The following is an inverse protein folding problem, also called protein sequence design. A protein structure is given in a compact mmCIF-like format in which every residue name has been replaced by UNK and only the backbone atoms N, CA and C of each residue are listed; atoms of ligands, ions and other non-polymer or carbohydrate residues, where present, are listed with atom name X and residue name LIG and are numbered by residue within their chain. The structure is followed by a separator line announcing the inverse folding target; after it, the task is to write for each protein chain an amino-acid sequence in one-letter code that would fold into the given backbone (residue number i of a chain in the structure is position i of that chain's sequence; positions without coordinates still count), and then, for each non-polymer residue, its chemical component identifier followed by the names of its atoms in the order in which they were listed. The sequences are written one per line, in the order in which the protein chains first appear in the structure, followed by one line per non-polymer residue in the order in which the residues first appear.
data_IF_349145806932
#
_entry.id   IF_349145806932
#
_cell.length_a   1.000
_cell.length_b   1.000
_cell.length_c   1.000
_cell.angle_alpha   90.00
_cell.angle_beta   90.00
_cell.angle_gamma   90.00
#
_symmetry.space_group_name_H-M   'P 1'
#
loop_
_entity.id
_entity.type
_entity.pdbx_description
1 polymer ?
#
# COMPACT_ATOMS: atom_id res chain seq x y z
N UNK A 1 -26.84 -20.16 -61.82
CA UNK A 1 -25.52 -20.36 -62.80
C UNK A 1 -24.30 -19.25 -62.20
N UNK A 2 -23.17 -19.60 -61.61
CA UNK A 2 -22.29 -21.22 -61.73
C UNK A 2 -21.72 -21.13 -60.76
N UNK A 3 -21.66 -22.70 -60.15
CA UNK A 3 -20.71 -23.22 -59.56
C UNK A 3 -18.99 -22.69 -59.76
N UNK A 4 -17.92 -23.32 -59.36
CA UNK A 4 -16.89 -23.87 -59.08
C UNK A 4 -15.81 -23.73 -57.95
N UNK A 5 -15.13 -24.25 -57.74
CA UNK A 5 -14.78 -25.67 -57.36
C UNK A 5 -13.50 -25.61 -56.65
N UNK A 6 -13.30 -26.43 -55.44
CA UNK A 6 -12.45 -27.07 -54.70
C UNK A 6 -11.07 -27.54 -55.34
N UNK A 7 -9.89 -27.52 -55.62
CA UNK A 7 -9.07 -28.54 -55.79
C UNK A 7 -7.21 -28.28 -54.96
N UNK A 8 -7.44 -29.37 -54.47
CA UNK A 8 -6.10 -29.65 -53.81
C UNK A 8 -5.04 -30.17 -54.67
N UNK A 9 -3.79 -30.00 -54.12
CA UNK A 9 -2.75 -30.61 -54.36
C UNK A 9 -1.57 -30.17 -53.85
N UNK A 10 -0.81 -30.19 -52.60
CA UNK A 10 -0.23 -31.49 -52.50
C UNK A 10 1.27 -31.08 -52.64
N UNK A 11 2.36 -30.48 -52.17
CA UNK A 11 3.40 -30.50 -52.15
C UNK A 11 4.36 -30.86 -50.37
N UNK A 12 4.52 -31.76 -50.18
CA UNK A 12 5.38 -32.02 -49.27
C UNK A 12 6.61 -31.90 -49.10
N UNK A 13 6.78 -30.70 -47.62
CA UNK A 13 8.59 -30.53 -47.07
C UNK A 13 8.13 -30.59 -45.76
N UNK A 14 8.50 -31.59 -45.11
CA UNK A 14 8.99 -32.03 -43.96
C UNK A 14 9.63 -30.84 -43.32
N UNK A 15 8.85 -30.58 -42.19
CA UNK A 15 9.92 -29.76 -40.72
C UNK A 15 8.97 -30.16 -39.55
N UNK A 16 9.45 -30.96 -39.03
CA UNK A 16 9.26 -31.26 -37.99
C UNK A 16 9.78 -30.39 -36.84
N UNK A 17 9.36 -29.39 -36.09
CA UNK A 17 9.75 -28.46 -35.25
C UNK A 17 8.92 -29.47 -33.93
N UNK A 18 9.65 -30.39 -33.07
CA UNK A 18 9.43 -30.73 -31.64
C UNK A 18 9.33 -29.56 -30.98
N UNK A 19 7.76 -29.27 -30.24
CA UNK A 19 7.50 -28.41 -28.99
C UNK A 19 8.20 -29.54 -27.94
N UNK A 20 9.68 -29.12 -27.40
CA UNK A 20 9.87 -29.94 -26.27
C UNK A 20 9.33 -28.64 -25.06
N UNK A 21 8.60 -29.35 -24.08
CA UNK A 21 8.64 -28.89 -22.92
C UNK A 21 10.00 -29.15 -22.06
N UNK A 22 10.31 -27.59 -21.48
CA UNK A 22 11.33 -28.07 -20.46
C UNK A 22 10.63 -27.92 -19.01
N UNK A 23 10.24 -29.01 -18.89
CA UNK A 23 9.53 -28.73 -17.35
C UNK A 23 11.09 -29.50 -16.06
N UNK A 24 11.84 -28.37 -15.87
CA UNK A 24 12.55 -28.09 -14.85
C UNK A 24 13.36 -26.78 -14.50
N UNK A 25 12.68 -25.76 -13.63
CA UNK A 25 13.68 -25.18 -13.73
C UNK A 25 13.69 -24.60 -12.14
N UNK A 26 14.66 -24.53 -11.42
CA UNK A 26 14.84 -24.65 -10.08
C UNK A 26 14.73 -22.94 -9.55
N UNK A 27 13.47 -23.28 -8.17
CA UNK A 27 13.32 -21.49 -7.78
C UNK A 27 14.48 -20.99 -7.78
N UNK A 28 15.80 -20.94 -7.52
CA UNK A 28 16.76 -20.69 -7.09
C UNK A 28 17.49 -19.16 -7.60
N UNK A 29 16.30 -19.01 -9.16
CA UNK A 29 17.27 -18.28 -10.26
C UNK A 29 16.45 -16.50 -10.24
N UNK A 30 15.67 -16.40 -9.35
CA UNK A 30 15.02 -15.22 -9.16
C UNK A 30 15.55 -14.23 -8.19
N UNK A 31 16.28 -14.51 -7.68
CA UNK A 31 17.83 -13.16 -6.74
C UNK A 31 18.07 -12.55 -7.49
N UNK A 32 17.66 -11.43 -7.58
CA UNK A 32 18.63 -10.29 -8.44
C UNK A 32 19.94 -10.08 -7.99
N UNK A 33 21.26 -10.72 -8.81
CA UNK A 33 22.91 -10.13 -8.73
C UNK A 33 22.99 -8.82 -8.27
N UNK A 34 21.71 -8.25 -7.58
CA UNK A 34 22.00 -6.71 -6.95
C UNK A 34 22.52 -6.60 -5.89
N UNK A 35 22.15 -7.83 -4.69
CA UNK A 35 22.25 -7.45 -3.02
C UNK A 35 23.58 -8.19 -3.02
N UNK A 36 24.43 -8.94 -3.57
CA UNK A 36 25.90 -9.47 -3.94
C UNK A 36 26.54 -8.06 -3.48
N UNK A 37 26.29 -7.03 -5.13
CA UNK A 37 27.57 -5.99 -5.06
C UNK A 37 27.25 -4.72 -4.19
N UNK A 38 25.73 -4.54 -3.37
CA UNK A 38 25.58 -3.33 -2.04
C UNK A 38 26.34 -3.78 -0.96
N UNK A 39 26.13 -5.30 -0.70
CA UNK A 39 26.81 -5.47 0.76
C UNK A 39 28.43 -5.50 0.81
N UNK A 40 29.22 -5.37 -0.82
CA UNK A 40 30.39 -4.86 -0.64
C UNK A 40 30.85 -3.87 -0.63
N UNK A 41 29.57 -3.10 -1.09
CA UNK A 41 29.98 -1.91 -1.05
C UNK A 41 30.07 -1.21 0.11
N UNK A 42 29.07 -1.26 1.18
CA UNK A 42 29.13 -1.06 2.35
C UNK A 42 30.54 -1.30 2.90
N UNK A 43 31.56 -2.70 3.01
CA UNK A 43 32.38 -2.70 4.09
C UNK A 43 33.25 -2.01 3.08
N UNK A 44 33.37 -1.47 1.61
CA UNK A 44 34.21 -0.88 1.71
C UNK A 44 34.62 1.19 1.60
N UNK A 45 33.23 1.30 2.26
CA UNK A 45 33.50 3.12 2.72
C UNK A 45 34.32 3.01 3.91
N UNK A 46 34.52 2.29 4.92
CA UNK A 46 35.82 3.00 5.76
C UNK A 46 37.16 2.55 5.83
N UNK A 47 37.08 3.01 4.80
CA UNK A 47 38.52 2.83 4.78
C UNK A 47 39.40 4.10 3.98
N UNK A 48 39.22 5.70 4.72
CA UNK A 48 40.49 6.72 3.94
C UNK A 48 40.17 7.73 4.81
N UNK A 49 40.78 8.00 5.67
CA UNK A 49 41.49 9.13 5.78
C UNK A 49 40.96 9.64 7.18
N UNK A 50 42.15 9.31 8.12
CA UNK A 50 42.57 10.60 9.11
C UNK A 50 43.88 9.98 9.80
N UNK A 51 44.92 10.65 9.60
CA UNK A 51 46.14 10.37 10.51
C UNK A 51 46.13 10.73 11.92
N UNK A 52 46.64 10.30 12.75
CA UNK A 52 47.34 10.86 14.15
C UNK A 52 46.32 11.65 15.46
N UNK A 53 45.90 10.79 16.56
CA UNK A 53 45.75 11.24 17.62
C UNK A 53 45.66 10.01 18.71
N UNK A 54 46.02 10.15 19.72
CA UNK A 54 46.24 9.27 20.82
C UNK A 54 45.23 9.60 21.47
N UNK A 55 45.03 8.03 21.90
CA UNK A 55 43.80 8.25 22.99
C UNK A 55 43.26 6.59 23.12
N UNK A 56 43.39 5.87 24.66
CA UNK A 56 43.56 4.84 25.05
C UNK A 56 43.10 3.63 25.01
N UNK A 57 44.04 2.61 24.89
CA UNK A 57 42.69 1.49 24.72
C UNK A 57 41.78 0.89 26.05
N UNK A 58 40.76 0.77 25.36
CA UNK A 58 39.48 -0.15 26.66
C UNK A 58 39.50 -1.28 26.26
N UNK A 59 41.01 -2.06 26.83
CA UNK A 59 40.84 -3.35 26.40
C UNK A 59 39.63 -4.15 27.05
N UNK A 60 38.90 -4.81 25.91
CA UNK A 60 37.85 -5.54 26.15
C UNK A 60 38.15 -7.12 25.75
N UNK A 61 38.15 -7.83 26.63
CA UNK A 61 38.97 -9.22 26.81
C UNK A 61 38.10 -10.77 25.66
N UNK A 62 38.02 -10.44 24.59
CA UNK A 62 37.20 -11.25 24.02
C UNK A 62 37.91 -11.71 22.66
N UNK A 63 39.18 -10.91 21.95
CA UNK A 63 39.18 -11.43 20.74
C UNK A 63 40.92 -11.99 20.57
N UNK A 64 41.53 -12.28 21.61
CA UNK A 64 42.79 -13.37 21.57
C UNK A 64 42.34 -14.84 21.77
N UNK A 65 41.57 -15.22 21.87
CA UNK A 65 41.13 -16.98 22.24
C UNK A 65 41.17 -17.57 20.41
N UNK A 66 40.79 -16.29 19.61
CA UNK A 66 40.36 -17.07 18.16
C UNK A 66 41.99 -17.37 17.29
N UNK A 67 42.73 -16.67 17.57
CA UNK A 67 43.84 -16.64 16.98
C UNK A 67 45.28 -17.77 16.72
N UNK A 68 44.92 -18.54 17.47
CA UNK A 68 45.51 -19.98 17.73
C UNK A 68 45.29 -21.34 17.14
N UNK A 69 44.44 -21.72 16.40
CA UNK A 69 44.11 -22.94 15.91
C UNK A 69 43.30 -23.10 14.40
N UNK A 70 44.78 -22.60 13.55
CA UNK A 70 44.36 -22.87 11.92
C UNK A 70 45.08 -24.27 11.80
N UNK A 71 44.59 -25.09 11.20
CA UNK A 71 44.80 -26.66 10.78
C UNK A 71 44.08 -26.34 9.17
N UNK A 72 44.04 -26.32 8.27
CA UNK A 72 43.45 -26.59 7.06
C UNK A 72 43.17 -27.90 6.93
N UNK A 73 41.50 -27.94 7.56
CA UNK A 73 40.60 -29.14 6.63
C UNK A 73 39.70 -28.83 5.97
N UNK A 74 39.55 -29.45 4.70
CA UNK A 74 38.79 -29.32 3.37
C UNK A 74 36.84 -29.64 3.43
N UNK A 75 36.47 -29.15 3.01
CA UNK A 75 35.19 -29.40 2.36
C UNK A 75 33.77 -29.33 3.27
N UNK A 76 33.58 -29.12 4.42
CA UNK A 76 32.26 -29.73 4.91
C UNK A 76 31.53 -27.94 5.83
N UNK A 77 32.30 -27.15 5.98
CA UNK A 77 32.15 -25.81 6.57
C UNK A 77 30.91 -24.82 5.69
N UNK A 78 30.66 -25.19 3.92
CA UNK A 78 29.93 -24.44 3.68
C UNK A 78 28.42 -24.76 3.54
N UNK A 79 28.19 -26.13 3.50
CA UNK A 79 26.86 -26.57 3.77
C UNK A 79 26.69 -26.70 5.24
N UNK A 80 27.08 -26.49 6.28
CA UNK A 80 27.01 -26.41 7.83
C UNK A 80 26.34 -24.84 7.84
N UNK A 81 27.57 -23.76 6.92
CA UNK A 81 27.04 -22.56 7.20
C UNK A 81 25.39 -22.14 6.05
N UNK A 82 25.43 -22.74 5.52
CA UNK A 82 24.31 -22.46 4.41
C UNK A 82 22.65 -23.10 5.06
N UNK A 83 22.99 -24.53 5.47
CA UNK A 83 21.90 -24.56 6.43
C UNK A 83 21.39 -23.99 8.06
N UNK A 84 22.59 -23.90 8.36
CA UNK A 84 22.28 -22.30 9.21
C UNK A 84 21.80 -20.93 9.09
N UNK A 85 22.36 -20.25 7.88
CA UNK A 85 21.67 -19.37 7.37
C UNK A 85 20.07 -19.47 6.95
N UNK A 86 19.89 -20.48 6.09
CA UNK A 86 18.75 -20.79 5.23
C UNK A 86 18.14 -20.91 6.68
N UNK A 87 17.84 -21.71 7.85
CA UNK A 87 17.26 -21.53 8.90
C UNK A 87 17.01 -20.69 9.60
N UNK A 88 17.78 -19.47 9.93
CA UNK A 88 17.64 -18.41 10.49
C UNK A 88 16.59 -17.39 9.67
N UNK A 89 16.89 -17.57 8.53
CA UNK A 89 16.14 -17.02 6.90
C UNK A 89 14.39 -17.62 7.41
N UNK A 90 14.41 -18.45 7.25
CA UNK A 90 13.12 -19.47 7.70
C UNK A 90 12.75 -18.44 9.03
N UNK A 91 13.27 -18.79 9.98
CA UNK A 91 12.25 -18.12 11.45
C UNK A 91 12.06 -16.60 11.12
N UNK A 92 13.50 -16.22 10.59
CA UNK A 92 12.84 -14.29 10.71
C UNK A 92 11.61 -14.37 9.03
N UNK A 93 11.57 -15.01 8.59
CA UNK A 93 10.47 -14.99 7.52
C UNK A 93 9.35 -15.58 8.55
N UNK A 94 8.80 -16.25 9.24
CA UNK A 94 7.87 -17.27 9.21
C UNK A 94 7.49 -15.42 10.87
N UNK A 95 8.44 -14.91 11.51
CA UNK A 95 8.04 -13.80 12.56
C UNK A 95 7.37 -12.76 11.35
N UNK A 96 8.29 -12.35 10.38
CA UNK A 96 7.93 -11.05 9.48
C UNK A 96 6.66 -11.58 9.23
N UNK A 97 6.06 -13.19 8.64
CA UNK A 97 5.04 -13.59 8.10
C UNK A 97 3.64 -12.64 8.88
N UNK A 98 3.80 -13.05 10.03
CA UNK A 98 2.91 -12.82 11.45
C UNK A 98 2.81 -11.73 11.28
N UNK A 99 3.45 -10.14 11.12
CA UNK A 99 3.08 -9.22 10.97
C UNK A 99 2.37 -8.94 9.49
N UNK A 100 3.11 -9.16 8.34
CA UNK A 100 2.63 -8.88 7.15
C UNK A 100 1.49 -9.56 6.72
N UNK A 101 1.03 -10.59 7.23
CA UNK A 101 -0.31 -11.63 6.53
C UNK A 101 -1.50 -10.83 6.93
N UNK A 102 -1.35 -10.28 8.29
CA UNK A 102 -2.43 -9.51 8.64
C UNK A 102 -2.68 -8.15 7.78
N UNK A 103 -1.54 -7.55 7.82
CA UNK A 103 -1.22 -6.51 6.89
C UNK A 103 -1.76 -6.34 5.82
N UNK A 104 -1.47 -7.40 4.64
CA UNK A 104 -1.81 -7.70 3.31
C UNK A 104 -3.57 -8.13 3.29
N UNK A 105 -4.39 -8.76 4.38
CA UNK A 105 -5.16 -9.12 4.29
C UNK A 105 -6.46 -8.25 4.44
N UNK A 106 -5.73 -7.07 5.15
CA UNK A 106 -6.74 -6.05 5.32
C UNK A 106 -6.79 -5.33 4.93
N UNK A 107 -5.21 -5.02 3.85
CA UNK A 107 -5.45 -4.10 2.71
C UNK A 107 -6.14 -4.72 1.19
N UNK A 108 -5.97 -5.66 0.78
CA UNK A 108 -7.15 -6.42 0.34
C UNK A 108 -8.31 -6.43 0.44
N UNK A 109 -8.74 -6.70 2.06
CA UNK A 109 -10.39 -6.62 2.52
C UNK A 109 -11.02 -4.99 2.11
N UNK A 110 -9.96 -4.31 2.73
CA UNK A 110 -10.26 -2.53 2.45
C UNK A 110 -10.25 -2.57 0.78
N UNK A 111 -9.85 -2.91 -0.08
CA UNK A 111 -9.54 -2.15 -1.29
C UNK A 111 -10.85 -3.29 -1.75
N UNK A 112 -11.31 -4.52 -1.52
CA UNK A 112 -12.61 -4.79 -2.09
C UNK A 112 -13.52 -4.12 -1.93
N UNK A 113 -13.83 -3.63 -1.11
CA UNK A 113 -15.20 -2.70 -0.98
C UNK A 113 -15.04 -1.85 -2.42
N UNK A 114 -14.01 -0.99 -2.41
CA UNK A 114 -14.22 -0.43 -3.38
C UNK A 114 -14.53 -0.78 -4.93
N UNK A 115 -13.97 -2.00 -5.25
CA UNK A 115 -13.98 -2.67 -6.40
C UNK A 115 -16.04 -3.64 -6.36
N UNK A 116 -16.54 -4.17 -5.12
CA UNK A 116 -17.31 -4.53 -5.00
C UNK A 116 -18.64 -3.26 -5.33
N UNK A 117 -18.12 -2.12 -4.81
CA UNK A 117 -19.19 -0.29 -5.08
C UNK A 117 -19.38 -0.13 -6.53
N UNK A 118 -17.59 -0.52 -6.99
CA UNK A 118 -18.16 -0.60 -8.86
C UNK A 118 -18.97 -1.71 -9.09
N UNK A 119 -18.69 -2.64 -8.49
CA UNK A 119 -19.84 -4.22 -8.99
C UNK A 119 -20.65 -3.46 -9.24
N UNK A 120 -21.57 -3.11 -8.29
CA UNK A 120 -22.61 -2.66 -8.17
C UNK A 120 -23.36 -1.51 -8.91
N UNK A 121 -22.15 -0.40 -8.83
CA UNK A 121 -22.43 0.62 -10.18
C UNK A 121 -22.97 -0.07 -11.56
N UNK A 122 -22.06 -0.86 -11.95
CA UNK A 122 -22.26 -1.72 -13.20
C UNK A 122 -23.28 -2.66 -13.68
N UNK A 123 -24.32 -2.93 -11.92
CA UNK A 123 -25.65 -3.25 -12.51
C UNK A 123 -26.80 -2.24 -12.61
N UNK A 124 -26.49 -0.90 -12.33
CA UNK A 124 -27.08 0.23 -12.29
C UNK A 124 -27.27 0.13 -13.95
N UNK A 125 -25.74 0.81 -14.59
CA UNK A 125 -25.86 1.41 -15.57
C UNK A 125 -24.49 1.58 -15.92
N UNK A 126 -24.43 1.77 -17.25
CA UNK A 126 -22.65 2.17 -17.76
C UNK A 126 -22.25 3.81 -17.23
N UNK A 127 -23.22 4.53 -16.99
CA UNK A 127 -23.18 5.84 -17.06
C UNK A 127 -22.85 5.84 -15.09
N UNK A 128 -23.83 5.09 -14.36
CA UNK A 128 -23.58 5.25 -12.78
C UNK A 128 -21.80 4.46 -12.65
N UNK A 129 -21.56 3.33 -13.15
CA UNK A 129 -20.41 3.03 -13.58
C UNK A 129 -19.18 4.52 -13.79
N UNK A 130 -19.59 4.88 -15.09
CA UNK A 130 -18.51 5.56 -15.07
C UNK A 130 -17.91 6.36 -14.48
N UNK A 131 -19.43 6.81 -13.48
CA UNK A 131 -19.44 8.14 -12.22
C UNK A 131 -18.98 7.84 -10.94
N UNK A 132 -19.35 6.47 -10.91
CA UNK A 132 -18.22 5.75 -9.51
C UNK A 132 -16.52 5.62 -9.73
N UNK A 133 -16.50 5.47 -11.16
CA UNK A 133 -15.27 4.89 -11.08
C UNK A 133 -14.66 6.21 -11.20
N UNK A 134 -14.76 7.31 -11.84
CA UNK A 134 -14.39 8.67 -12.06
C UNK A 134 -13.64 8.81 -10.51
N UNK A 135 -15.22 9.04 -9.62
CA UNK A 135 -14.92 9.77 -8.54
C UNK A 135 -14.13 8.76 -7.82
N UNK A 136 -14.18 7.81 -7.76
CA UNK A 136 -13.31 7.12 -6.76
C UNK A 136 -11.91 6.80 -7.33
N UNK A 137 -11.55 6.68 -8.77
CA UNK A 137 -10.18 6.89 -9.46
C UNK A 137 -9.67 8.34 -9.25
N UNK A 138 -10.08 9.54 -9.29
CA UNK A 138 -9.53 10.48 -9.76
C UNK A 138 -9.86 11.17 -8.82
N UNK A 139 -10.87 11.75 -8.34
CA UNK A 139 -11.19 12.53 -6.93
C UNK A 139 -10.64 11.79 -5.29
N UNK A 140 -11.10 10.82 -5.25
CA UNK A 140 -11.07 9.90 -3.55
C UNK A 140 -9.79 9.49 -4.25
N UNK A 141 -9.63 9.01 -5.54
CA UNK A 141 -7.60 8.68 -5.67
C UNK A 141 -6.93 9.68 -5.49
N UNK A 142 -6.79 10.90 -5.83
CA UNK A 142 -5.97 11.68 -5.23
C UNK A 142 -5.70 12.19 -4.37
N UNK A 143 -7.08 12.24 -3.47
CA UNK A 143 -7.18 12.33 -1.75
C UNK A 143 -6.51 10.82 -1.28
N UNK A 144 -6.90 10.06 -1.22
CA UNK A 144 -6.01 8.93 -0.77
C UNK A 144 -5.00 9.11 -0.85
N UNK A 145 -4.02 8.90 -1.49
CA UNK A 145 -2.76 9.21 -2.08
C UNK A 145 -1.87 10.27 -1.43
N UNK A 146 -2.58 11.20 -0.73
CA UNK A 146 -1.91 12.54 -0.58
C UNK A 146 -2.55 12.23 0.94
N UNK A 147 -3.20 11.73 1.50
CA UNK A 147 -3.62 11.52 3.19
C UNK A 147 -3.32 10.30 3.69
N UNK A 148 -2.45 9.21 2.66
CA UNK A 148 -1.94 7.90 3.01
C UNK A 148 -0.52 8.52 2.67
N UNK A 149 0.02 9.18 2.48
CA UNK A 149 1.38 9.87 2.60
C UNK A 149 1.68 10.59 3.21
N UNK A 150 0.85 11.59 4.43
CA UNK A 150 1.22 12.01 5.57
C UNK A 150 1.13 11.02 6.63
N UNK A 151 0.26 10.24 6.28
CA UNK A 151 0.24 8.41 7.67
C UNK A 151 1.38 8.42 7.71
N UNK A 152 2.18 8.14 6.38
CA UNK A 152 3.31 6.95 6.75
C UNK A 152 4.30 8.26 7.38
N UNK A 153 4.44 9.69 7.64
CA UNK A 153 4.83 10.33 8.26
C UNK A 153 5.40 9.97 10.02
N UNK A 154 3.37 9.66 10.03
CA UNK A 154 3.24 9.01 11.61
C UNK A 154 3.45 8.13 11.94
N UNK A 155 3.58 6.85 10.83
CA UNK A 155 3.90 5.28 10.78
C UNK A 155 5.31 5.40 11.19
N UNK A 156 6.34 6.41 10.77
CA UNK A 156 8.04 6.33 10.72
C UNK A 156 7.98 6.77 12.33
N UNK A 157 7.43 8.08 13.12
CA UNK A 157 7.48 8.18 14.14
C UNK A 157 7.27 7.34 15.27
N UNK A 158 5.59 7.05 14.73
CA UNK A 158 5.27 6.21 15.73
C UNK A 158 6.18 4.80 15.76
N UNK A 159 6.68 4.34 14.52
CA UNK A 159 8.00 3.20 14.86
C UNK A 159 9.31 3.19 16.08
N UNK A 160 9.49 4.65 15.46
CA UNK A 160 10.74 5.00 16.62
C UNK A 160 10.31 5.60 17.42
N UNK A 161 9.28 5.76 18.23
CA UNK A 161 8.77 5.96 19.70
C UNK A 161 8.71 4.41 20.19
N UNK A 162 7.81 3.75 19.65
CA UNK A 162 7.98 2.23 20.00
C UNK A 162 8.95 1.49 20.12
N UNK A 163 10.18 1.85 18.90
CA UNK A 163 11.23 0.90 19.39
C UNK A 163 12.32 1.78 20.46
N UNK A 164 11.90 3.05 20.77
CA UNK A 164 12.38 3.43 21.76
C UNK A 164 11.48 3.01 22.98
N UNK A 165 10.45 2.76 23.28
CA UNK A 165 9.93 2.29 25.05
C UNK A 165 9.13 3.86 25.05
N UNK A 166 8.87 4.66 24.15
CA UNK A 166 8.43 5.80 24.33
C UNK A 166 7.04 5.72 23.88
N UNK A 167 6.07 4.68 24.49
CA UNK A 167 4.75 4.40 24.61
C UNK A 167 3.92 5.65 24.54
N UNK A 168 3.73 6.22 25.40
CA UNK A 168 3.00 7.47 25.69
C UNK A 168 2.57 8.66 24.40
N UNK A 169 3.78 8.44 23.92
CA UNK A 169 4.21 9.29 22.09
C UNK A 169 3.52 9.05 21.23
N UNK A 170 2.99 7.61 21.42
CA UNK A 170 2.18 7.42 20.17
C UNK A 170 0.66 7.66 19.73
N UNK A 171 0.31 7.87 21.19
CA UNK A 171 -1.35 8.77 21.28
C UNK A 171 -1.15 10.28 21.24
N UNK A 172 -0.03 10.64 21.64
CA UNK A 172 0.09 12.67 21.43
C UNK A 172 0.38 12.45 19.47
N UNK A 173 1.15 11.03 18.83
CA UNK A 173 1.34 11.73 17.68
C UNK A 173 0.28 11.13 16.83
N UNK A 174 -0.79 10.28 17.15
CA UNK A 174 -2.05 10.45 16.68
C UNK A 174 -3.28 11.39 16.47
N UNK A 175 -2.84 11.82 17.85
CA UNK A 175 -4.20 12.80 18.07
C UNK A 175 -3.40 14.29 17.09
N UNK A 176 -2.21 14.49 16.96
CA UNK A 176 -1.41 15.83 15.91
C UNK A 176 -1.84 15.00 14.93
N UNK A 177 -2.03 13.95 14.38
CA UNK A 177 -2.05 13.29 12.86
C UNK A 177 -3.25 14.04 12.41
N UNK A 178 -4.42 13.41 13.49
CA UNK A 178 -5.98 13.96 13.29
C UNK A 178 -6.05 15.47 13.19
N UNK A 179 -5.06 16.12 13.80
CA UNK A 179 -5.78 17.86 13.44
C UNK A 179 -5.24 17.84 12.39
N UNK A 180 -4.01 17.38 12.07
CA UNK A 180 -3.13 18.00 10.29
C UNK A 180 -3.80 16.92 9.29
N UNK A 181 -4.96 16.00 9.71
CA UNK A 181 -5.61 15.49 8.33
C UNK A 181 -7.04 16.13 8.36
N UNK A 182 -7.48 16.50 9.21
CA UNK A 182 -8.78 17.32 9.51
C UNK A 182 -8.72 18.60 8.79
N UNK A 183 -7.72 19.32 9.09
CA UNK A 183 -7.20 20.62 8.44
C UNK A 183 -6.65 20.43 6.79
N UNK A 184 -6.39 18.96 6.81
CA UNK A 184 -6.03 18.97 5.19
C UNK A 184 -7.22 18.45 4.42
N UNK A 185 -8.04 17.35 4.92
CA UNK A 185 -9.46 17.62 4.36
C UNK A 185 -10.06 18.64 4.18
N UNK A 186 -10.60 19.71 5.13
CA UNK A 186 -10.89 20.72 4.83
C UNK A 186 -10.42 21.58 3.86
N UNK A 187 -9.14 21.39 3.40
CA UNK A 187 -8.54 22.22 2.31
C UNK A 187 -8.99 21.70 1.08
N UNK A 188 -9.11 20.34 1.04
CA UNK A 188 -9.17 19.40 -0.31
C UNK A 188 -11.26 19.15 -0.51
N UNK A 189 -11.68 19.90 0.20
CA UNK A 189 -13.22 19.78 -0.14
C UNK A 189 -13.31 20.92 -1.29
N UNK A 190 -12.89 21.68 -1.65
CA UNK A 190 -13.64 22.45 -3.21
C UNK A 190 -13.10 21.09 -4.38
N UNK A 191 -12.25 19.96 -3.54
CA UNK A 191 -12.27 19.38 -5.14
C UNK A 191 -13.16 18.47 -4.95
N UNK A 192 -14.06 18.24 -4.03
CA UNK A 192 -15.38 17.39 -4.05
C UNK A 192 -16.43 18.23 -4.30
N UNK A 193 -16.74 19.33 -4.04
CA UNK A 193 -17.85 20.57 -4.33
C UNK A 193 -18.00 21.26 -5.68
N UNK A 194 -16.75 21.16 -6.46
CA UNK A 194 -16.73 21.53 -7.82
C UNK A 194 -16.24 20.37 -8.79
N UNK A 195 -16.24 19.25 -8.66
CA UNK A 195 -15.87 18.07 -9.54
C UNK A 195 -17.06 17.94 -10.55
N UNK A 196 -18.53 18.77 -10.76
CA UNK A 196 -19.28 18.73 -11.86
C UNK A 196 -18.54 20.15 -12.81
N UNK A 197 -18.11 20.96 -12.60
CA UNK A 197 -17.51 21.86 -13.07
C UNK A 197 -16.43 21.79 -13.45
N UNK A 198 -15.20 21.41 -12.92
CA UNK A 198 -13.81 20.78 -13.21
C UNK A 198 -14.08 19.68 -14.52
N UNK A 199 -14.57 18.33 -14.17
CA UNK A 199 -15.08 17.69 -15.09
C UNK A 199 -15.32 17.90 -16.46
N UNK A 200 -16.58 19.19 -16.36
CA UNK A 200 -16.99 19.72 -18.02
C UNK A 200 -15.92 20.50 -18.19
N UNK A 201 -14.91 21.30 -17.42
CA UNK A 201 -13.83 21.90 -18.10
C UNK A 201 -12.88 20.76 -19.09
N UNK A 202 -12.74 19.90 -18.27
CA UNK A 202 -11.56 18.77 -18.89
C UNK A 202 -12.57 17.89 -20.20
N UNK A 203 -13.73 18.58 -20.55
CA UNK A 203 -14.40 17.99 -21.59
C UNK A 203 -15.20 16.41 -21.46
N UNK A 204 -15.16 16.68 -20.31
CA UNK A 204 -16.40 15.03 -20.44
C UNK A 204 -17.90 15.86 -20.76
N UNK A 205 -18.45 14.32 -21.31
CA UNK A 205 -20.00 14.49 -21.26
C UNK A 205 -20.58 15.23 -19.80
N UNK A 206 -21.69 16.29 -20.16
CA UNK A 206 -22.67 17.36 -19.59
C UNK A 206 -23.15 16.07 -18.47
N UNK A 207 -23.58 15.35 -18.90
CA UNK A 207 -24.23 13.90 -17.99
C UNK A 207 -23.72 13.52 -17.20
N UNK A 208 -22.89 12.92 -17.61
CA UNK A 208 -21.44 12.23 -16.85
C UNK A 208 -20.69 13.16 -15.89
N UNK A 209 -20.47 14.64 -16.25
CA UNK A 209 -19.99 15.59 -15.41
C UNK A 209 -21.03 15.35 -14.13
N UNK A 210 -22.11 15.34 -14.04
CA UNK A 210 -23.22 16.27 -13.86
C UNK A 210 -23.62 15.04 -12.38
N UNK A 211 -23.44 13.16 -13.31
CA UNK A 211 -23.58 12.24 -12.37
C UNK A 211 -22.15 12.30 -11.33
N UNK A 212 -20.69 12.54 -11.99
CA UNK A 212 -19.95 12.43 -10.92
C UNK A 212 -19.83 13.59 -10.19
N UNK A 213 -20.35 14.31 -10.23
CA UNK A 213 -20.71 15.79 -9.12
C UNK A 213 -21.36 15.07 -8.23
N UNK A 214 -22.72 14.69 -8.31
CA UNK A 214 -23.38 14.05 -7.13
C UNK A 214 -22.94 12.93 -6.74
N UNK A 215 -22.12 11.89 -7.24
CA UNK A 215 -21.49 10.61 -6.68
C UNK A 215 -20.31 11.46 -5.47
N UNK A 216 -19.55 12.90 -6.14
CA UNK A 216 -18.63 13.25 -5.25
C UNK A 216 -19.05 13.83 -4.20
N UNK A 217 -20.25 14.35 -4.37
CA UNK A 217 -21.02 14.96 -2.51
C UNK A 217 -21.11 14.25 -1.84
N UNK A 218 -21.73 13.02 -2.35
CA UNK A 218 -21.63 12.17 -1.34
C UNK A 218 -20.88 11.24 -0.96
N UNK A 219 -19.48 11.36 -1.74
CA UNK A 219 -18.13 10.93 -1.24
C UNK A 219 -17.54 11.83 0.06
N UNK A 220 -18.38 12.75 -0.07
CA UNK A 220 -17.72 14.25 1.73
C UNK A 220 -17.33 12.73 2.60
N UNK A 221 -18.23 12.39 3.51
CA UNK A 221 -17.76 11.90 4.43
C UNK A 221 -17.08 10.49 4.60
N UNK A 222 -16.76 9.66 3.48
CA UNK A 222 -15.44 8.75 3.39
C UNK A 222 -13.98 9.88 2.98
N UNK A 223 -14.05 10.84 2.67
CA UNK A 223 -12.89 11.72 2.58
C UNK A 223 -12.67 11.89 4.06
N UNK A 224 -13.27 12.15 5.07
CA UNK A 224 -13.09 12.73 6.30
C UNK A 224 -12.49 11.45 7.42
N UNK A 225 -13.80 10.06 6.54
CA UNK A 225 -13.29 9.05 7.34
C UNK A 225 -11.51 8.67 7.28
N UNK A 226 -11.09 9.06 5.99
CA UNK A 226 -9.86 8.52 5.61
C UNK A 226 -8.76 9.32 6.64
N UNK A 227 -9.21 10.74 7.10
CA UNK A 227 -8.31 11.45 7.89
C UNK A 227 -8.39 10.43 9.25
N UNK A 228 -8.63 10.03 9.50
CA UNK A 228 -9.08 9.36 11.02
C UNK A 228 -8.63 7.92 11.12
N UNK A 229 -9.13 7.51 10.04
CA UNK A 229 -8.62 5.84 9.35
C UNK A 229 -7.07 5.49 9.04
N UNK A 230 -6.34 5.86 8.55
CA UNK A 230 -4.95 6.08 8.20
C UNK A 230 -4.24 5.88 9.31
N UNK A 231 -4.40 7.08 10.04
CA UNK A 231 -3.69 7.29 11.56
C UNK A 231 -3.81 6.57 12.44
N UNK A 232 -5.12 5.94 12.92
CA UNK A 232 -5.25 4.84 13.79
C UNK A 232 -4.82 3.78 13.11
N UNK A 233 -4.46 3.04 11.87
CA UNK A 233 -4.30 2.27 10.84
C UNK A 233 -2.30 2.18 11.56
N UNK A 234 -1.94 3.27 11.01
CA UNK A 234 -0.18 3.29 11.21
C UNK A 234 -0.07 3.13 12.66
N UNK A 235 -1.14 3.70 13.70
CA UNK A 235 -1.20 3.97 14.89
C UNK A 235 -1.09 2.44 15.86
N UNK A 236 -1.35 1.44 15.38
CA UNK A 236 -1.74 -0.09 15.82
C UNK A 236 -0.63 -0.64 14.93
N UNK A 237 -0.75 -0.33 13.35
CA UNK A 237 0.84 -0.84 12.70
C UNK A 237 1.87 -1.20 13.20
N UNK A 238 2.02 0.07 14.19
CA UNK A 238 3.57 0.63 15.10
C UNK A 238 3.76 -0.20 15.86
N UNK A 239 2.38 -0.94 16.46
CA UNK A 239 2.43 -1.27 17.77
C UNK A 239 2.65 -2.98 17.41
N UNK A 240 2.80 -3.47 16.06
CA UNK A 240 2.16 -5.15 15.70
C UNK A 240 1.25 -5.56 16.09
N UNK A 241 0.06 -4.64 16.13
CA UNK A 241 -1.43 -5.23 16.44
C UNK A 241 -2.09 -5.17 14.73
N UNK A 242 -1.69 -5.53 14.14
CA UNK A 242 -2.22 -6.40 12.90
C UNK A 242 -3.09 -6.78 12.56
N UNK A 243 -3.58 -7.83 13.56
CA UNK A 243 -4.60 -8.76 13.49
C UNK A 243 -5.57 -8.16 13.64
N UNK A 244 -5.53 -6.84 14.57
CA UNK A 244 -6.88 -6.26 15.27
C UNK A 244 -7.45 -5.71 13.90
N UNK A 245 -6.78 -5.10 12.82
CA UNK A 245 -6.78 -4.01 11.88
C UNK A 245 -7.42 -5.16 10.79
N UNK A 246 -7.25 -6.88 10.62
CA UNK A 246 -7.28 -7.50 9.81
C UNK A 246 -8.67 -7.83 10.20
N UNK A 247 -8.97 -8.44 11.37
CA UNK A 247 -10.74 -8.87 11.48
C UNK A 247 -11.39 -7.13 11.90
N UNK A 248 -11.44 -5.92 12.29
CA UNK A 248 -12.16 -4.87 11.65
C UNK A 248 -12.23 -4.62 10.07
N UNK A 249 -11.24 -4.66 9.52
CA UNK A 249 -11.36 -4.92 7.93
C UNK A 249 -12.48 -5.56 7.52
N UNK A 250 -11.84 -7.08 8.16
CA UNK A 250 -12.90 -7.90 6.82
C UNK A 250 -14.50 -7.96 8.09
N UNK A 251 -14.29 -7.43 9.40
CA UNK A 251 -16.23 -7.07 9.73
C UNK A 251 -16.82 -5.79 8.80
N UNK A 252 -16.01 -4.79 8.80
CA UNK A 252 -16.53 -3.74 7.57
C UNK A 252 -16.54 -4.22 5.90
N UNK A 253 -15.83 -5.11 6.01
CA UNK A 253 -16.30 -5.88 4.01
C UNK A 253 -17.83 -6.68 4.57
N UNK A 254 -17.45 -7.58 5.28
CA UNK A 254 -19.53 -8.29 5.52
C UNK A 254 -20.50 -7.43 5.71
N UNK A 255 -20.21 -6.19 6.73
CA UNK A 255 -21.22 -5.07 6.91
C UNK A 255 -21.49 -4.05 5.69
N UNK A 256 -20.11 -3.89 4.55
CA UNK A 256 -20.56 -3.62 3.16
C UNK A 256 -21.19 -4.21 2.55
N UNK A 257 -21.11 -5.75 2.35
CA UNK A 257 -21.58 -6.63 1.46
C UNK A 257 -23.14 -6.50 1.37
N UNK A 258 -23.54 -7.02 2.70
CA UNK A 258 -24.95 -6.72 3.80
C UNK A 258 -25.71 -5.65 3.01
N UNK A 259 -24.95 -4.58 3.63
CA UNK A 259 -25.59 -3.24 3.52
C UNK A 259 -25.64 -2.40 2.13
N UNK A 260 -25.00 -3.00 1.13
CA UNK A 260 -24.60 -2.81 -0.51
C UNK A 260 -25.99 -3.26 -0.54
N UNK A 261 -26.18 -4.97 -0.60
CA UNK A 261 -27.10 -5.92 -0.95
C UNK A 261 -28.84 -5.09 -0.59
N UNK A 262 -29.14 -4.41 0.77
CA UNK A 262 -30.03 -3.64 1.13
C UNK A 262 -30.19 -2.36 0.46
N UNK A 263 -29.26 -2.07 0.45
CA UNK A 263 -29.87 -0.38 -0.48
C UNK A 263 -29.92 -0.40 -1.58
N UNK A 264 -29.21 -1.01 -2.76
CA UNK A 264 -29.47 -1.53 -3.93
C UNK A 264 -30.36 -2.18 -4.05
N UNK A 265 -30.52 -3.18 -3.93
CA UNK A 265 -31.63 -4.33 -4.59
C UNK A 265 -32.88 -4.26 -3.46
N UNK A 266 -32.59 -3.67 -2.32
CA UNK A 266 -34.06 -4.08 -1.69
C UNK A 266 -35.00 -2.72 -1.62
N UNK A 267 -33.65 -1.26 -1.18
CA UNK A 267 -34.27 -0.39 -1.41
C UNK A 267 -34.61 0.86 -2.43
N UNK A 268 -33.60 0.17 -3.48
CA UNK A 268 -33.39 0.70 -4.82
C UNK A 268 -33.05 2.53 -4.60
N UNK A 269 -32.09 2.40 -3.73
CA UNK A 269 -31.65 3.94 -3.46
C UNK A 269 -30.89 3.99 -4.84
N UNK A 270 -30.66 3.52 -5.66
CA UNK A 270 -29.64 3.73 -7.10
C UNK A 270 -28.36 4.26 -6.93
N UNK A 271 -27.87 5.29 -7.45
CA UNK A 271 -26.94 5.61 -7.28
C UNK A 271 -26.10 5.89 -5.73
N UNK A 272 -27.21 6.66 -5.13
CA UNK A 272 -26.65 7.75 -4.02
C UNK A 272 -26.97 6.65 -2.64
N UNK A 273 -27.49 5.16 -2.73
CA UNK A 273 -27.03 4.09 -2.22
C UNK A 273 -26.02 3.44 -2.02
N UNK A 274 -25.85 3.59 -3.51
CA UNK A 274 -23.87 2.77 -3.49
C UNK A 274 -22.89 3.65 -3.04
N UNK A 275 -23.34 5.17 -3.09
CA UNK A 275 -22.43 6.09 -2.42
C UNK A 275 -22.57 6.10 -0.47
N UNK A 276 -23.40 5.88 -0.25
CA UNK A 276 -23.83 5.80 0.87
C UNK A 276 -23.00 4.53 1.93
N UNK A 277 -23.24 2.83 0.99
CA UNK A 277 -23.17 2.08 1.80
C UNK A 277 -21.42 2.08 1.60
N UNK A 278 -20.52 2.78 1.03
CA UNK A 278 -19.40 2.44 1.05
C UNK A 278 -18.94 4.00 2.21
N UNK A 279 -19.71 4.82 2.12
CA UNK A 279 -19.58 5.80 3.29
C UNK A 279 -19.67 4.92 5.05
N UNK A 280 -20.50 4.39 5.06
CA UNK A 280 -20.90 3.55 5.87
C UNK A 280 -20.15 2.33 6.45
N UNK A 281 -19.60 1.92 5.29
CA UNK A 281 -18.32 0.75 5.94
C UNK A 281 -16.92 1.33 5.87
N UNK A 282 -16.76 2.67 5.55
CA UNK A 282 -15.32 3.26 6.01
C UNK A 282 -16.02 3.72 7.25
N UNK A 283 -16.61 3.92 8.07
CA UNK A 283 -16.70 4.83 9.17
C UNK A 283 -17.05 3.22 10.38
N UNK A 284 -17.51 1.94 9.94
CA UNK A 284 -17.41 0.94 10.55
C UNK A 284 -16.39 0.69 11.28
N UNK A 285 -15.18 1.08 9.77
CA UNK A 285 -13.91 0.44 10.00
C UNK A 285 -13.25 1.58 10.93
N UNK A 286 -13.19 2.87 10.97
CA UNK A 286 -12.99 3.56 11.84
C UNK A 286 -13.39 3.86 13.21
N UNK A 287 -14.27 3.60 13.32
CA UNK A 287 -14.90 3.01 14.72
C UNK A 287 -14.76 2.30 15.07
N UNK A 288 -14.67 1.16 14.39
CA UNK A 288 -13.84 0.11 15.45
C UNK A 288 -12.54 0.33 15.43
N UNK A 289 -11.79 0.35 14.64
CA UNK A 289 -9.96 0.55 15.25
C UNK A 289 -10.28 1.63 16.44
N UNK A 290 -11.06 2.82 16.29
CA UNK A 290 -11.25 3.49 17.68
C UNK A 290 -11.41 3.18 18.91
N UNK A 291 -12.42 2.43 18.36
CA UNK A 291 -13.27 1.61 19.85
C UNK A 291 -12.42 0.37 20.36
N UNK A 292 -11.92 -0.59 19.69
CA UNK A 292 -10.42 -0.61 20.40
C UNK A 292 -9.42 -0.01 21.10
N UNK A 293 -8.74 0.70 20.70
CA UNK A 293 -8.23 1.49 20.73
C UNK A 293 -8.39 2.52 22.11
N UNK A 294 -9.87 2.68 22.14
CA UNK A 294 -10.43 3.76 23.43
C UNK A 294 -10.62 2.61 24.79
N UNK A 295 -11.35 1.20 24.48
CA UNK A 295 -11.66 0.79 25.14
C UNK A 295 -10.60 -0.30 25.84
N UNK A 296 -9.55 0.15 25.90
CA UNK A 296 -8.45 -1.09 26.88
C UNK A 296 -7.65 -1.49 25.77
N UNK A 297 -7.35 -1.66 24.57
CA UNK A 297 -7.09 -2.25 23.98
C UNK A 297 -5.45 -1.95 23.63
N UNK A 298 -5.23 -0.45 23.85
CA UNK A 298 -4.19 0.13 24.01
C UNK A 298 -3.79 0.91 25.15
N UNK A 299 -3.68 0.22 26.45
CA UNK A 299 -3.71 1.12 27.36
C UNK A 299 -2.29 1.89 27.94
N UNK A 300 -1.18 1.12 27.33
CA UNK A 300 -0.08 1.80 27.39
C UNK A 300 0.47 3.18 26.25
N UNK A 301 -0.31 3.21 25.29
CA UNK A 301 -0.15 3.68 24.11
C UNK A 301 -1.10 4.88 23.85
N UNK A 302 -2.18 4.52 24.41
CA UNK A 302 -3.44 5.75 24.40
C UNK A 302 -4.00 5.79 26.01
N UNK A 303 -3.83 6.95 26.51
CA UNK A 303 -3.77 7.31 27.93
C UNK A 303 -5.09 8.55 27.70
N UNK A 304 -5.76 8.98 26.70
CA UNK A 304 -7.06 9.78 26.42
C UNK A 304 -6.20 11.20 25.87
N UNK A 305 -7.01 11.66 25.19
CA UNK A 305 -6.58 13.63 25.14
C UNK A 305 -5.86 13.73 25.79
N UNK A 306 -4.54 14.71 24.88
CA UNK A 306 -3.83 15.11 25.33
C UNK A 306 -3.10 16.88 24.84
N UNK A 307 -3.39 17.81 25.76
CA UNK A 307 -2.82 19.30 25.25
C UNK A 307 -1.37 19.00 24.16
N UNK A 308 -0.90 18.29 24.83
CA UNK A 308 0.73 17.96 24.25
C UNK A 308 0.88 17.61 22.52
N UNK A 309 -0.92 17.78 22.31
CA UNK A 309 -1.23 16.97 20.84
C UNK A 309 -0.91 18.51 19.90
N UNK A 310 -1.53 19.43 20.86
CA UNK A 310 -1.06 21.09 19.83
C UNK A 310 0.26 21.68 19.66
N UNK A 311 1.42 20.56 20.56
CA UNK A 311 2.65 21.01 20.44
C UNK A 311 3.15 20.73 19.14
N UNK A 312 4.02 21.39 18.62
CA UNK A 312 4.94 20.81 17.78
C UNK A 312 4.21 20.57 16.44
N UNK A 313 2.96 21.38 15.69
CA UNK A 313 2.44 20.89 14.92
C UNK A 313 2.60 21.53 13.61
N UNK A 314 3.53 21.98 13.49
CA UNK A 314 4.07 23.16 12.58
C UNK A 314 5.22 21.83 11.76
N UNK A 315 6.24 21.66 12.64
CA UNK A 315 6.98 20.20 12.54
C UNK A 315 6.69 19.32 11.75
N UNK A 316 5.65 18.63 12.43
CA UNK A 316 5.09 17.49 11.93
C UNK A 316 4.23 17.96 10.11
N UNK A 317 3.72 19.05 10.51
CA UNK A 317 2.78 18.91 9.25
C UNK A 317 3.46 19.27 8.21
N UNK A 318 5.36 19.81 8.38
CA UNK A 318 5.98 20.20 7.22
C UNK A 318 6.37 18.57 6.85
N UNK A 319 6.45 17.83 7.61
CA UNK A 319 6.66 15.69 7.52
C UNK A 319 6.06 15.37 6.92
N UNK A 320 4.95 15.87 7.49
CA UNK A 320 3.71 14.96 7.07
C UNK A 320 3.23 15.07 5.43
N UNK A 321 3.34 16.59 5.29
CA UNK A 321 2.99 17.13 4.06
C UNK A 321 4.09 16.84 2.80
N UNK A 322 5.48 16.85 3.36
CA UNK A 322 6.66 16.74 2.35
C UNK A 322 6.65 14.55 1.85
N UNK A 323 5.88 13.80 3.01
CA UNK A 323 5.60 12.31 2.36
C UNK A 323 4.54 12.49 2.03
N UNK A 324 3.02 13.19 2.41
CA UNK A 324 1.99 13.59 1.41
C UNK A 324 1.86 13.72 -0.14
N UNK A 325 3.09 14.66 0.15
CA UNK A 325 3.44 15.67 -1.57
C UNK A 325 3.93 14.08 -2.39
N UNK A 326 4.89 13.12 -2.00
CA UNK A 326 6.02 12.62 -2.51
C UNK A 326 4.97 11.98 -2.86
N UNK A 327 4.44 10.91 -2.07
CA UNK A 327 3.75 9.71 -2.62
C UNK A 327 2.19 10.17 -3.41
N UNK A 328 1.74 11.09 -3.27
CA UNK A 328 0.82 11.95 -4.23
C UNK A 328 1.59 11.52 -5.53
N UNK A 329 2.67 12.60 -5.50
CA UNK A 329 3.10 12.88 -6.99
C UNK A 329 3.26 11.52 -7.55
N UNK A 330 3.90 10.50 -6.69
CA UNK A 330 4.28 8.75 -7.48
C UNK A 330 2.64 8.57 -8.22
N UNK A 331 1.98 8.73 -7.36
CA UNK A 331 0.84 7.89 -7.65
C UNK A 331 -0.02 8.74 -9.19
N UNK A 332 0.13 10.07 -9.11
CA UNK A 332 -0.48 10.83 -9.90
C UNK A 332 0.76 10.44 -11.37
N UNK A 333 2.24 10.26 -11.01
CA UNK A 333 2.93 10.46 -11.97
C UNK A 333 2.83 8.35 -12.75
N UNK A 334 2.30 7.59 -11.93
CA UNK A 334 1.57 6.19 -12.60
C UNK A 334 0.65 6.43 -13.11
N UNK A 335 -0.42 6.97 -13.06
CA UNK A 335 -1.53 7.18 -13.52
C UNK A 335 -1.15 7.54 -14.98
N UNK A 336 -0.51 8.75 -15.12
CA UNK A 336 0.22 9.53 -16.63
C UNK A 336 0.64 7.93 -17.34
N UNK A 337 1.57 7.46 -16.76
CA UNK A 337 2.13 6.74 -17.18
C UNK A 337 1.35 5.51 -18.11
N UNK A 338 0.44 5.19 -16.82
CA UNK A 338 -0.27 4.00 -17.84
C UNK A 338 -0.86 4.54 -18.94
N UNK A 339 -1.56 5.72 -18.19
CA UNK A 339 -2.44 6.46 -19.67
C UNK A 339 -1.66 6.37 -20.97
N UNK A 340 -0.59 6.75 -20.91
CA UNK A 340 0.25 7.35 -22.08
C UNK A 340 0.65 5.79 -22.54
N UNK A 341 0.80 4.57 -21.85
CA UNK A 341 1.46 3.15 -21.86
C UNK A 341 0.17 2.12 -23.12
N UNK A 342 -1.28 2.90 -22.75
CA UNK A 342 -1.88 2.45 -23.10
C UNK A 342 -2.78 3.23 -24.48
N UNK A 343 -1.86 3.73 -24.85
CA UNK A 343 -1.85 4.83 -26.89
C UNK A 343 -0.68 3.79 -27.29
N UNK A 344 -0.29 2.89 -26.75
CA UNK A 344 0.93 2.30 -27.55
C UNK A 344 0.58 1.32 -28.68
N UNK A 345 1.01 0.75 -29.97
CA UNK A 345 0.56 -0.55 -30.54
C UNK A 345 0.57 -1.51 -29.41
N UNK A 346 1.03 -1.81 -28.54
CA UNK A 346 1.51 -3.18 -27.80
C UNK A 346 1.20 -2.55 -26.73
N UNK A 347 -0.52 -2.44 -26.40
CA UNK A 347 -0.85 -1.33 -25.39
C UNK A 347 -1.06 -2.55 -24.01
N UNK A 348 -1.36 -3.68 -24.45
CA UNK A 348 -1.54 -5.00 -23.30
C UNK A 348 -0.26 -5.37 -22.56
N UNK A 349 0.85 -5.30 -23.30
CA UNK A 349 1.62 -5.88 -23.08
C UNK A 349 2.62 -4.82 -22.38
N UNK A 350 2.58 -3.62 -22.51
CA UNK A 350 3.11 -2.36 -21.94
C UNK A 350 2.64 -1.99 -20.51
N UNK A 351 1.16 -2.18 -20.43
CA UNK A 351 0.69 -1.96 -19.31
C UNK A 351 0.65 -3.17 -18.57
N UNK A 352 0.73 -4.32 -18.88
CA UNK A 352 0.89 -5.10 -17.63
C UNK A 352 2.45 -5.29 -17.82
N UNK A 353 3.03 -5.34 -18.20
CA UNK A 353 4.70 -4.85 -17.57
C UNK A 353 4.93 -4.11 -16.90
N UNK A 354 4.20 -2.97 -16.65
CA UNK A 354 4.23 -1.88 -15.85
C UNK A 354 3.20 -1.79 -14.82
N UNK A 355 2.50 -2.76 -14.90
CA UNK A 355 1.42 -3.14 -13.78
C UNK A 355 2.52 -4.40 -12.66
N UNK A 356 3.14 -5.15 -13.15
CA UNK A 356 4.16 -5.59 -12.44
C UNK A 356 5.20 -5.07 -11.93
N UNK A 357 5.79 -4.21 -12.50
CA UNK A 357 6.47 -3.48 -12.33
C UNK A 357 6.54 -2.39 -11.19
N UNK A 358 5.29 -1.98 -11.07
CA UNK A 358 4.59 -0.93 -10.12
C UNK A 358 4.20 -1.79 -9.11
N UNK A 359 3.78 -2.76 -9.00
CA UNK A 359 3.17 -3.94 -7.69
C UNK A 359 4.32 -4.66 -7.34
N UNK A 360 5.49 -4.41 -7.92
CA UNK A 360 6.73 -5.00 -7.44
C UNK A 360 7.33 -3.76 -6.31
N UNK A 361 7.65 -2.45 -7.24
CA UNK A 361 7.89 -1.22 -6.71
C UNK A 361 7.65 -1.13 -5.59
N UNK A 362 6.28 -1.09 -5.28
CA UNK A 362 5.58 -0.58 -4.19
C UNK A 362 5.86 -1.02 -2.83
N UNK A 363 5.91 -2.35 -3.34
CA UNK A 363 6.07 -3.41 -2.61
C UNK A 363 7.19 -3.26 -1.60
N UNK A 364 8.37 -3.24 -2.71
CA UNK A 364 9.76 -2.87 -1.91
C UNK A 364 9.71 -1.78 -1.49
N UNK A 365 9.46 -0.82 -2.00
CA UNK A 365 9.07 0.30 -0.98
C UNK A 365 8.90 0.79 0.28
N UNK A 366 7.43 -0.15 0.61
CA UNK A 366 7.00 -0.49 2.03
C UNK A 366 7.84 -1.85 2.85
N UNK A 367 8.54 -2.42 2.31
CA UNK A 367 9.20 -3.27 3.03
C UNK A 367 10.50 -2.53 3.43
N UNK A 368 10.58 -1.75 3.37
CA UNK A 368 12.30 -1.07 3.58
C UNK A 368 12.19 0.68 4.19
N UNK A 369 11.01 1.05 4.52
CA UNK A 369 10.46 2.19 5.01
C UNK A 369 9.86 1.71 6.55
#
# INVERSE_FOLDING_TARGET
MCHCKSQANSVSKNETLKFELPLSLPVSVWIPRFISKRITRLFKVKKMSSSGAIVEDVKVPLLDDLASTVQPNNGQDHDHQDQTLAWKVWIESKKLWHIVGPAIFSRITSYSMFVITQAFAGHLGDLELAAISISTNVIVGFDLGLLLGMASALETLCGQAFGAKKYYMLGVYLQRSWIIMFICCILLLPLYLFASPILKLLGQPTEMAELTGLVSMWMIPIHFSLGFQFPLQRFLQSQLKTGVIAWMSLMALVVHVIVSWLFVYKFQFGLVGIAATLNISWWVLVFGLLCYSICGGCPLTWTGFSTEAFSGLWEFLKLSAASGVMLCLENWYYRILILMTGNLQNAELAVDALSIWYFTSFTRHRLFV
#
